data_IF_714062783001
#
_entry.id   IF_714062783001
#
_cell.length_a   1.000
_cell.length_b   1.000
_cell.length_c   1.000
_cell.angle_alpha   90.00
_cell.angle_beta   90.00
_cell.angle_gamma   90.00
#
_symmetry.space_group_name_H-M   'P 1'
#
loop_
_entity.id
_entity.type
_entity.pdbx_description
1 polymer ?
#
# COMPACT_ATOMS: atom_id res chain seq x y z
N UNK A 1 21.48 12.97 15.56
CA UNK A 1 21.19 11.88 14.51
C UNK A 1 20.76 10.51 15.85
N UNK A 2 20.18 9.92 15.14
CA UNK A 2 20.18 8.40 15.74
C UNK A 2 21.15 7.84 15.48
N UNK A 3 22.08 6.73 16.13
CA UNK A 3 23.51 5.98 15.72
C UNK A 3 22.68 5.35 14.94
N UNK A 4 24.26 4.78 14.07
CA UNK A 4 23.97 3.53 13.20
C UNK A 4 23.74 2.83 13.24
N UNK A 5 23.14 2.23 14.96
CA UNK A 5 22.57 0.88 15.37
C UNK A 5 21.20 1.24 14.96
N UNK A 6 20.36 2.24 15.42
CA UNK A 6 18.90 2.30 15.32
C UNK A 6 18.96 2.56 13.53
N UNK A 7 19.21 3.11 12.47
CA UNK A 7 18.89 2.73 12.13
C UNK A 7 19.32 1.04 10.95
N UNK A 8 20.09 0.55 11.55
CA UNK A 8 20.39 -1.03 11.21
C UNK A 8 19.05 -1.82 11.28
N UNK A 9 18.19 -1.30 12.36
CA UNK A 9 16.96 -1.94 12.76
C UNK A 9 15.87 -1.43 11.91
N UNK A 10 15.67 -0.16 10.82
CA UNK A 10 14.62 -0.24 10.15
C UNK A 10 14.96 -0.98 8.92
N UNK A 11 13.53 -1.82 8.26
CA UNK A 11 13.79 -2.06 6.71
C UNK A 11 12.86 -0.97 6.08
N UNK A 12 12.55 -1.18 4.98
CA UNK A 12 11.85 -0.73 3.64
C UNK A 12 11.71 -1.53 2.62
N UNK A 13 10.16 -1.94 2.48
CA UNK A 13 9.44 -3.00 1.67
C UNK A 13 8.76 -2.49 0.64
N UNK A 14 8.72 -3.02 -0.19
CA UNK A 14 7.88 -2.28 -1.51
C UNK A 14 7.40 -3.90 -2.21
N UNK A 15 6.47 -3.63 -3.49
CA UNK A 15 5.57 -4.50 -4.26
C UNK A 15 5.67 -4.12 -5.58
N UNK A 16 5.63 -5.05 -6.36
CA UNK A 16 5.52 -4.52 -7.85
C UNK A 16 5.04 -5.82 -8.48
N UNK A 17 3.65 -5.59 -8.77
CA UNK A 17 2.89 -6.76 -9.18
C UNK A 17 2.23 -5.79 -10.74
N UNK A 18 2.47 -6.26 -11.91
CA UNK A 18 2.81 -5.10 -13.47
C UNK A 18 1.77 -6.13 -14.57
N UNK A 19 0.55 -6.85 -14.35
CA UNK A 19 0.04 -7.92 -14.92
C UNK A 19 -0.35 -7.25 -16.07
N UNK A 20 -0.83 -6.12 -16.82
CA UNK A 20 -0.66 -5.34 -17.86
C UNK A 20 0.09 -5.01 -18.69
N UNK A 21 1.65 -5.07 -17.92
CA UNK A 21 3.49 -4.80 -18.45
C UNK A 21 3.42 -3.24 -18.49
N UNK A 22 2.53 -2.14 -17.88
CA UNK A 22 2.99 -0.84 -17.57
C UNK A 22 4.53 -0.52 -17.49
N UNK A 23 4.99 0.07 -18.84
CA UNK A 23 6.68 0.13 -18.71
C UNK A 23 6.86 1.42 -17.28
N UNK A 24 6.09 2.09 -17.34
CA UNK A 24 6.08 3.54 -16.48
C UNK A 24 6.44 2.57 -14.91
N UNK A 25 5.66 1.75 -14.72
CA UNK A 25 5.88 0.97 -13.51
C UNK A 25 7.43 0.55 -13.10
N UNK A 26 7.67 -0.11 -13.83
CA UNK A 26 9.24 -0.24 -13.86
C UNK A 26 10.27 0.93 -13.52
N UNK A 27 9.83 2.36 -14.18
CA UNK A 27 10.88 3.08 -14.82
C UNK A 27 10.75 3.76 -12.84
N UNK A 28 9.86 3.96 -12.83
CA UNK A 28 9.49 4.90 -11.36
C UNK A 28 10.03 4.05 -10.62
N UNK A 29 9.96 2.34 -10.18
CA UNK A 29 10.42 1.63 -9.16
C UNK A 29 12.07 1.69 -9.55
N UNK A 30 12.71 1.71 -10.30
CA UNK A 30 14.22 2.10 -10.67
C UNK A 30 14.31 3.51 -9.78
N UNK A 31 13.87 4.56 -9.97
CA UNK A 31 14.06 6.06 -9.27
C UNK A 31 13.97 5.65 -7.55
N UNK A 32 13.07 5.19 -7.78
CA UNK A 32 12.24 4.75 -5.71
C UNK A 32 13.85 4.05 -5.60
N UNK A 33 13.44 2.90 -5.78
CA UNK A 33 14.84 1.63 -5.13
C UNK A 33 16.41 2.54 -5.38
N UNK A 34 16.43 3.47 -6.47
CA UNK A 34 17.69 4.09 -6.20
C UNK A 34 17.76 5.11 -5.17
N UNK A 35 16.86 5.75 -4.79
CA UNK A 35 16.35 6.77 -3.90
C UNK A 35 16.69 6.25 -2.35
N UNK A 36 15.78 5.40 -2.08
CA UNK A 36 15.81 4.50 -0.75
C UNK A 36 17.50 3.98 -0.42
N UNK A 37 17.98 3.38 -1.84
CA UNK A 37 18.94 2.20 -1.60
C UNK A 37 20.15 3.31 -1.74
N UNK A 38 20.31 4.30 -2.16
CA UNK A 38 21.49 5.23 -2.46
C UNK A 38 21.71 6.30 -1.58
N UNK A 39 20.57 7.35 -2.24
CA UNK A 39 20.50 8.42 -0.97
C UNK A 39 20.61 8.45 0.33
N UNK A 40 19.41 7.38 0.81
CA UNK A 40 18.64 7.51 2.04
C UNK A 40 19.66 5.89 2.49
N UNK A 41 20.33 5.70 1.96
CA UNK A 41 21.04 4.69 2.45
C UNK A 41 20.75 3.38 3.25
N UNK A 42 19.37 3.22 2.84
CA UNK A 42 18.57 1.95 3.72
C UNK A 42 18.37 0.76 2.70
N UNK A 43 18.16 -0.39 3.53
CA UNK A 43 17.42 -2.01 3.53
C UNK A 43 16.16 -1.53 2.31
N UNK A 44 16.30 -2.23 1.49
CA UNK A 44 14.88 -2.52 0.47
C UNK A 44 14.35 -3.32 0.17
N UNK A 45 13.70 -3.98 0.56
CA UNK A 45 12.99 -5.64 0.50
C UNK A 45 12.05 -5.48 -0.87
N UNK A 46 12.49 -5.94 -2.09
CA UNK A 46 11.66 -5.94 -2.92
C UNK A 46 10.57 -7.16 -3.66
N UNK A 47 9.32 -6.97 -3.01
CA UNK A 47 8.84 -8.57 -3.93
C UNK A 47 8.46 -8.15 -5.36
N UNK A 48 8.24 -9.36 -6.14
CA UNK A 48 7.90 -9.09 -7.48
C UNK A 48 7.24 -10.14 -8.00
N UNK A 49 5.48 -9.93 -8.41
CA UNK A 49 4.88 -11.02 -8.64
C UNK A 49 4.73 -11.21 -9.87
N UNK A 50 4.87 -11.75 -11.04
CA UNK A 50 4.97 -12.38 -12.27
C UNK A 50 3.66 -13.89 -12.51
N UNK A 51 2.67 -12.82 -13.56
CA UNK A 51 1.82 -13.64 -14.03
C UNK A 51 2.00 -15.13 -15.04
N UNK A 52 1.94 -16.31 -14.30
CA UNK A 52 1.95 -17.35 -14.99
C UNK A 52 3.54 -17.42 -15.33
N UNK A 53 4.00 -17.77 -15.86
CA UNK A 53 5.43 -18.21 -16.51
C UNK A 53 6.43 -16.90 -16.99
N UNK A 54 5.55 -15.67 -16.54
CA UNK A 54 6.13 -14.24 -17.44
C UNK A 54 7.79 -14.16 -16.37
N UNK A 55 8.92 -13.46 -17.19
CA UNK A 55 9.84 -13.93 -16.72
C UNK A 55 9.67 -12.21 -15.75
N UNK A 56 10.47 -12.51 -14.46
CA UNK A 56 11.05 -11.43 -13.48
C UNK A 56 11.73 -10.26 -14.23
N UNK A 57 11.32 -8.72 -14.09
CA UNK A 57 12.14 -7.74 -14.80
C UNK A 57 12.48 -6.96 -13.87
N UNK A 58 12.57 -6.77 -12.09
CA UNK A 58 12.99 -5.94 -11.14
C UNK A 58 13.73 -6.26 -10.38
N UNK A 59 13.61 -7.59 -9.91
CA UNK A 59 14.12 -8.87 -8.92
C UNK A 59 15.15 -9.60 -9.95
N UNK A 60 16.03 -10.14 -8.76
CA UNK A 60 17.17 -10.85 -9.00
C UNK A 60 16.90 -12.00 -7.94
N UNK A 61 16.57 -13.39 -8.31
CA UNK A 61 16.91 -14.34 -7.53
C UNK A 61 18.24 -15.35 -6.88
N UNK A 62 19.35 -13.78 -6.84
CA UNK A 62 20.46 -14.26 -6.06
C UNK A 62 20.50 -13.30 -5.32
N UNK A 63 19.56 -11.92 -5.22
CA UNK A 63 19.66 -10.79 -4.03
C UNK A 63 19.32 -11.41 -2.97
N UNK A 64 19.25 -11.35 -1.88
CA UNK A 64 18.68 -11.77 -0.69
C UNK A 64 17.75 -10.66 -0.40
N UNK A 65 17.59 -9.42 -0.74
CA UNK A 65 16.66 -8.73 -0.49
C UNK A 65 15.24 -8.31 -1.71
N UNK A 66 15.29 -9.93 -2.51
CA UNK A 66 14.47 -9.62 -3.34
C UNK A 66 13.64 -10.87 -3.67
N UNK A 67 12.46 -10.90 -3.70
CA UNK A 67 11.42 -11.85 -3.49
C UNK A 67 10.72 -11.97 -4.79
N UNK A 68 10.76 -13.44 -5.57
CA UNK A 68 10.23 -13.70 -6.69
C UNK A 68 9.19 -14.17 -6.63
N UNK A 69 8.22 -14.04 -6.37
CA UNK A 69 6.58 -15.01 -6.29
C UNK A 69 5.74 -14.84 -7.63
N UNK A 70 4.45 -15.61 -7.84
CA UNK A 70 3.81 -15.83 -8.95
C UNK A 70 2.71 -16.29 -8.89
N UNK A 71 1.63 -15.66 -9.72
CA UNK A 71 0.07 -16.04 -9.58
C UNK A 71 -0.46 -16.34 -10.58
N UNK A 72 -1.72 -17.08 -11.00
CA UNK A 72 -2.55 -17.47 -12.04
C UNK A 72 -3.12 -16.64 -12.07
N UNK A 73 -3.50 -15.73 -11.44
CA UNK A 73 -4.70 -14.37 -11.21
C UNK A 73 -4.27 -13.16 -11.19
N UNK A 74 -5.56 -12.14 -12.10
CA UNK A 74 -4.74 -10.83 -11.67
C UNK A 74 -5.66 -10.08 -10.73
N UNK A 75 -4.88 -9.64 -9.60
CA UNK A 75 -5.81 -9.13 -8.18
C UNK A 75 -4.52 -8.30 -8.28
N UNK A 76 -5.68 -7.24 -7.81
CA UNK A 76 -4.75 -6.15 -6.54
C UNK A 76 -4.18 -6.92 -5.46
N UNK A 77 -2.71 -7.25 -5.68
CA UNK A 77 -2.01 -8.20 -4.05
C UNK A 77 -1.14 -6.98 -3.45
N UNK A 78 -0.97 -5.86 -3.96
CA UNK A 78 -0.32 -5.13 -2.77
C UNK A 78 0.48 -5.56 -1.60
N UNK A 79 -0.91 -5.34 -0.80
CA UNK A 79 -0.74 -6.02 0.57
C UNK A 79 -0.64 -7.21 1.03
N UNK A 80 -0.82 -8.06 -0.07
CA UNK A 80 -0.57 -9.10 0.06
C UNK A 80 1.16 -9.41 0.02
N UNK A 81 1.39 -8.90 -1.05
CA UNK A 81 2.80 -8.80 -1.87
C UNK A 81 3.85 -8.46 -0.63
N UNK A 82 3.48 -7.26 0.29
CA UNK A 82 3.73 -6.45 1.12
C UNK A 82 3.79 -7.71 2.51
N UNK A 83 2.92 -8.06 2.56
CA UNK A 83 2.98 -9.54 3.67
C UNK A 83 4.09 -10.48 3.35
N UNK A 84 4.35 -10.14 2.38
CA UNK A 84 5.44 -11.88 1.99
C UNK A 84 6.92 -11.39 2.03
N UNK A 85 6.55 -9.69 1.73
CA UNK A 85 8.10 -8.97 2.13
C UNK A 85 8.60 -8.54 3.80
N UNK A 86 6.98 -8.37 4.39
CA UNK A 86 7.82 -8.51 5.52
C UNK A 86 8.20 -9.49 6.45
N UNK A 87 7.23 -10.63 5.84
CA UNK A 87 7.54 -12.05 6.24
C UNK A 87 8.63 -12.63 6.35
N UNK A 88 9.58 -11.67 5.31
CA UNK A 88 10.88 -12.21 5.32
C UNK A 88 12.17 -11.04 6.35
N UNK A 89 12.05 -10.56 6.00
CA UNK A 89 12.85 -9.67 7.25
C UNK A 89 13.03 -10.12 8.70
N UNK A 90 14.25 -10.29 8.88
CA UNK A 90 14.59 -11.00 9.96
C UNK A 90 14.06 -9.83 11.37
N UNK A 91 14.40 -11.26 12.21
CA UNK A 91 13.84 -10.72 13.72
C UNK A 91 14.32 -9.36 14.36
N UNK A 92 15.63 -8.98 13.98
CA UNK A 92 16.22 -7.62 14.34
C UNK A 92 15.83 -6.21 13.92
N UNK A 93 14.89 -6.47 12.92
CA UNK A 93 14.18 -5.25 12.36
C UNK A 93 13.19 -4.89 13.08
N UNK A 94 13.24 -4.23 13.93
CA UNK A 94 12.09 -3.30 14.67
C UNK A 94 11.21 -2.52 13.91
N UNK A 95 11.68 -1.59 12.98
CA UNK A 95 11.00 -0.69 12.50
C UNK A 95 10.37 -0.67 11.41
N UNK A 96 9.23 -1.03 10.51
CA UNK A 96 9.07 -1.81 9.03
C UNK A 96 8.33 -0.52 8.43
N UNK A 97 8.96 -0.16 7.26
CA UNK A 97 8.42 0.85 6.12
C UNK A 97 7.70 0.18 4.83
N UNK A 98 6.51 -0.05 4.77
CA UNK A 98 6.20 -0.44 3.13
C UNK A 98 5.40 1.22 2.74
N UNK A 99 6.26 0.74 1.36
CA UNK A 99 5.70 2.32 0.60
C UNK A 99 5.62 1.84 -0.92
N UNK A 100 4.80 2.42 -1.50
CA UNK A 100 4.59 2.83 -3.09
C UNK A 100 5.97 3.31 -3.71
N UNK A 101 5.73 2.43 -4.95
CA UNK A 101 7.37 2.57 -5.96
C UNK A 101 7.62 3.55 -6.58
N UNK A 102 6.33 4.85 -6.55
CA UNK A 102 5.75 6.11 -7.17
C UNK A 102 6.18 7.43 -6.55
N UNK A 103 7.34 7.03 -5.17
CA UNK A 103 7.29 8.25 -4.13
C UNK A 103 8.64 8.28 -4.12
N UNK A 104 9.13 9.45 -4.06
CA UNK A 104 10.56 10.26 -3.65
C UNK A 104 10.07 11.30 -2.13
N UNK A 105 11.07 11.05 -1.15
CA UNK A 105 11.23 11.82 -0.16
C UNK A 105 11.80 12.98 -0.35
N UNK A 106 11.11 14.26 -0.06
CA UNK A 106 12.15 15.27 -0.25
C UNK A 106 12.71 15.80 1.67
N UNK A 107 12.22 15.18 2.78
CA UNK A 107 12.70 15.63 3.90
C UNK A 107 14.24 14.38 3.67
N UNK A 108 15.51 15.30 3.92
CA UNK A 108 16.69 14.16 3.57
C UNK A 108 16.78 13.40 4.92
N UNK A 109 16.24 13.59 6.07
CA UNK A 109 16.38 12.92 7.31
C UNK A 109 15.08 12.35 7.68
N UNK A 110 14.38 12.00 6.51
CA UNK A 110 13.11 10.70 6.87
C UNK A 110 13.18 9.63 7.65
N UNK A 111 14.36 9.42 7.31
CA UNK A 111 14.88 7.98 8.15
C UNK A 111 14.65 7.75 9.77
N UNK A 112 15.59 8.89 10.16
CA UNK A 112 15.98 9.59 11.68
C UNK A 112 14.55 9.67 11.92
N UNK A 113 13.50 10.85 11.47
CA UNK A 113 12.56 11.08 11.73
C UNK A 113 11.28 10.29 11.86
N UNK A 114 11.77 9.13 11.03
CA UNK A 114 10.09 7.90 11.28
C UNK A 114 10.33 7.13 12.33
N UNK A 115 12.15 7.28 12.86
CA UNK A 115 12.94 6.51 13.74
C UNK A 115 12.11 6.73 15.32
N UNK A 116 12.12 8.38 15.40
CA UNK A 116 11.97 9.11 16.32
C UNK A 116 10.66 9.42 16.31
N UNK A 117 9.42 9.60 15.51
CA UNK A 117 7.77 9.00 15.67
C UNK A 117 7.74 7.98 16.01
N UNK A 118 8.10 6.42 15.39
CA UNK A 118 8.12 5.43 16.58
C UNK A 118 8.17 5.55 17.48
N UNK A 119 8.95 6.16 18.01
CA UNK A 119 9.30 6.36 19.24
C UNK A 119 7.76 6.86 20.45
N UNK A 120 6.79 7.60 19.55
CA UNK A 120 6.06 8.32 20.51
C UNK A 120 4.18 7.33 20.15
N UNK A 121 4.85 6.51 18.63
CA UNK A 121 3.56 6.22 17.66
C UNK A 121 3.62 4.82 17.35
N UNK A 122 2.68 3.84 17.96
CA UNK A 122 3.25 2.15 16.97
C UNK A 122 3.10 2.74 15.69
N UNK A 123 2.09 3.26 15.13
CA UNK A 123 1.99 3.14 13.55
C UNK A 123 2.45 4.56 13.36
N UNK A 124 2.97 5.03 11.99
CA UNK A 124 3.43 6.49 11.10
C UNK A 124 2.99 6.05 9.85
N UNK A 125 2.32 7.55 9.19
CA UNK A 125 2.59 8.13 8.14
C UNK A 125 3.51 8.89 7.70
N UNK A 126 4.31 8.25 6.76
CA UNK A 126 5.78 8.79 6.94
C UNK A 126 5.84 9.76 6.19
N UNK A 127 5.03 11.06 5.96
CA UNK A 127 4.56 12.33 5.06
C UNK A 127 3.76 13.10 5.73
N UNK A 128 3.45 14.52 5.55
CA UNK A 128 2.67 15.71 5.95
C UNK A 128 1.82 15.81 4.44
N UNK A 129 2.73 15.95 3.97
CA UNK A 129 2.41 16.87 2.58
C UNK A 129 3.01 15.49 1.21
N UNK A 130 1.74 15.82 0.52
CA UNK A 130 2.37 15.23 -1.19
C UNK A 130 1.89 16.42 -2.34
N UNK A 131 3.06 16.19 -3.43
CA UNK A 131 3.03 17.20 -4.29
C UNK A 131 2.64 15.72 -5.36
N UNK A 132 1.74 15.73 -5.82
CA UNK A 132 1.36 14.59 -7.33
C UNK A 132 1.88 16.00 -8.26
N UNK A 133 2.75 15.27 -8.78
CA UNK A 133 3.11 15.89 -10.34
C UNK A 133 2.50 15.14 -11.51
N UNK A 134 2.53 15.98 -12.21
CA UNK A 134 1.91 15.62 -14.04
C UNK A 134 3.00 15.16 -14.69
N UNK A 135 2.68 14.44 -15.74
CA UNK A 135 3.44 13.38 -16.79
C UNK A 135 4.64 14.74 -17.27
N UNK A 136 4.87 16.07 -17.10
CA UNK A 136 6.42 16.90 -17.21
C UNK A 136 6.68 17.27 -15.87
N UNK A 137 6.50 16.61 -14.91
CA UNK A 137 6.93 17.28 -13.61
C UNK A 137 6.34 18.27 -13.19
N UNK A 138 4.75 18.88 -13.50
CA UNK A 138 4.64 20.24 -13.68
C UNK A 138 3.60 19.51 -12.09
N UNK A 139 3.19 20.65 -11.08
CA UNK A 139 2.55 20.38 -9.96
C UNK A 139 1.11 20.11 -10.43
N UNK A 140 0.99 18.89 -10.21
CA UNK A 140 -0.91 18.87 -10.34
C UNK A 140 -2.22 19.23 -9.39
N UNK A 141 -1.39 18.86 -8.57
CA UNK A 141 -1.92 18.92 -6.91
C UNK A 141 -1.15 18.41 -5.67
N UNK A 142 -1.24 19.13 -4.81
CA UNK A 142 -1.15 19.21 -3.37
C UNK A 142 -1.98 18.59 -2.46
N UNK A 143 -1.61 17.43 -1.83
CA UNK A 143 -2.82 16.39 -0.94
C UNK A 143 -1.84 16.83 0.69
N UNK A 144 -2.66 16.90 1.58
CA UNK A 144 -2.56 16.49 3.38
C UNK A 144 -2.29 15.06 3.79
N UNK A 145 -1.52 14.36 4.12
CA UNK A 145 -1.78 13.35 5.13
C UNK A 145 -2.78 12.66 5.98
N UNK A 146 -3.36 11.49 5.63
CA UNK A 146 -4.31 10.99 7.03
C UNK A 146 -3.55 11.48 8.14
N UNK A 147 -2.09 11.27 8.75
CA UNK A 147 -2.24 10.84 10.14
C UNK A 147 -2.09 12.39 10.24
N UNK A 148 -1.15 13.35 9.49
CA UNK A 148 -1.27 14.73 9.70
C UNK A 148 -3.01 15.30 10.17
N UNK A 149 -4.10 15.19 9.09
CA UNK A 149 -5.26 15.62 9.54
C UNK A 149 -5.80 15.15 10.78
N UNK A 150 -5.79 13.41 11.28
CA UNK A 150 -6.07 13.15 12.50
C UNK A 150 -5.17 13.40 13.51
N UNK A 151 -4.14 14.28 13.34
CA UNK A 151 -3.68 14.70 14.72
C UNK A 151 -3.86 16.11 14.70
N UNK A 152 -3.90 16.90 13.85
CA UNK A 152 -4.37 18.15 13.60
C UNK A 152 -6.20 18.58 13.53
N UNK A 153 -6.69 17.47 13.94
CA UNK A 153 -8.52 17.40 13.86
C UNK A 153 -9.02 18.15 12.93
N UNK A 154 -8.25 17.70 11.63
CA UNK A 154 -9.25 18.59 10.44
C UNK A 154 -9.33 17.55 9.38
N UNK A 155 -10.59 17.57 8.74
CA UNK A 155 -11.53 16.80 8.34
C UNK A 155 -10.69 15.88 7.41
N UNK A 156 -10.91 14.41 7.58
CA UNK A 156 -9.74 13.41 7.05
C UNK A 156 -10.64 12.24 6.38
N UNK A 157 -11.99 12.20 6.08
CA UNK A 157 -12.32 11.25 5.47
C UNK A 157 -14.07 12.21 5.22
N UNK A 158 -14.43 11.27 3.36
CA UNK A 158 -16.05 11.49 3.02
C UNK A 158 -16.78 11.00 3.57
N UNK A 159 -18.03 10.98 2.87
CA UNK A 159 -19.05 10.54 3.16
C UNK A 159 -18.38 8.55 3.00
N UNK A 160 -19.56 8.00 3.76
CA UNK A 160 -19.10 6.57 3.86
C UNK A 160 -18.91 5.84 2.39
N UNK A 161 -17.65 5.18 2.27
CA UNK A 161 -17.23 4.12 1.26
C UNK A 161 -16.30 5.16 -0.20
N UNK A 162 -16.52 6.51 -0.13
CA UNK A 162 -15.82 7.38 -0.93
C UNK A 162 -14.41 7.62 -0.65
N UNK A 163 -13.56 7.50 -1.96
CA UNK A 163 -12.02 7.30 -1.98
C UNK A 163 -11.80 8.92 -1.92
N UNK A 164 -11.01 9.44 -0.57
CA UNK A 164 -10.75 10.74 -0.83
C UNK A 164 -10.36 11.55 -1.65
N UNK A 165 -11.19 12.68 -1.73
CA UNK A 165 -11.31 13.53 -3.45
C UNK A 165 -10.57 14.29 -2.94
N UNK A 166 -10.97 15.57 -3.89
CA UNK A 166 -10.10 16.90 -3.82
C UNK A 166 -10.39 17.31 -2.16
N UNK A 167 -9.26 18.00 -1.29
CA UNK A 167 -9.33 18.79 -0.04
C UNK A 167 -9.40 17.74 1.22
N UNK A 168 -9.54 16.40 0.96
CA UNK A 168 -9.49 15.45 1.49
C UNK A 168 -7.67 14.72 1.73
N UNK A 169 -7.75 14.11 3.16
CA UNK A 169 -6.42 13.32 3.77
C UNK A 169 -6.43 11.99 2.74
N UNK A 170 -4.96 12.18 2.52
CA UNK A 170 -4.54 10.91 1.30
C UNK A 170 -3.57 9.84 2.19
N UNK A 171 -4.30 8.26 2.31
CA UNK A 171 -4.19 7.64 3.15
C UNK A 171 -3.28 6.42 2.61
N UNK A 172 -2.80 6.87 1.20
CA UNK A 172 -1.66 6.27 0.79
C UNK A 172 -0.32 6.45 1.00
N UNK A 173 0.80 6.15 0.16
CA UNK A 173 2.19 6.28 -0.19
C UNK A 173 3.00 5.40 0.83
N UNK A 174 3.12 5.84 1.75
CA UNK A 174 4.14 5.90 2.82
C UNK A 174 3.61 5.65 4.25
N UNK A 175 4.19 4.43 4.92
CA UNK A 175 4.12 4.36 6.23
C UNK A 175 5.13 3.51 6.86
N UNK A 176 5.26 3.20 8.25
CA UNK A 176 5.86 2.89 9.15
C UNK A 176 5.07 2.21 10.19
N UNK A 177 5.50 1.07 10.67
CA UNK A 177 4.86 0.17 12.07
C UNK A 177 6.26 -0.13 12.78
N UNK A 178 6.43 -0.17 14.13
CA UNK A 178 6.70 -0.80 14.75
C UNK A 178 6.37 -2.31 14.64
N UNK A 179 7.72 -3.55 14.48
CA UNK A 179 7.38 -5.30 14.39
C UNK A 179 5.92 -5.43 15.03
N UNK A 180 6.13 -5.08 16.63
CA UNK A 180 4.80 -5.51 17.52
C UNK A 180 3.84 -4.75 16.81
N UNK A 181 3.34 -3.97 16.30
CA UNK A 181 1.78 -3.60 15.87
C UNK A 181 1.70 -4.90 14.65
N UNK A 182 2.97 -4.79 13.90
CA UNK A 182 2.07 -6.02 12.81
C UNK A 182 2.05 -7.37 13.23
N UNK A 183 3.18 -7.31 13.93
CA UNK A 183 2.61 -8.55 14.77
C UNK A 183 1.46 -9.35 15.29
N UNK A 184 0.90 -8.14 16.09
CA UNK A 184 -0.28 -7.97 16.79
C UNK A 184 -1.22 -7.84 15.56
N UNK A 185 -1.66 -7.34 14.23
CA UNK A 185 -2.89 -7.37 13.11
C UNK A 185 -2.45 -8.28 12.41
N UNK A 186 -1.21 -9.56 12.95
CA UNK A 186 -0.89 -10.26 11.60
C UNK A 186 -0.64 -9.83 10.29
N UNK A 187 0.03 -9.16 10.16
CA UNK A 187 0.33 -7.94 8.90
C UNK A 187 -0.57 -7.13 8.65
N UNK A 188 -0.40 -6.51 7.39
CA UNK A 188 -1.49 -5.90 6.98
C UNK A 188 -2.47 -6.08 5.97
N UNK A 189 -3.47 -5.82 6.48
CA UNK A 189 -4.61 -6.20 5.77
C UNK A 189 -4.85 -6.70 4.34
N UNK A 190 -4.81 -7.96 3.85
CA UNK A 190 -4.30 -8.16 2.44
C UNK A 190 -5.42 -9.03 1.26
N UNK A 191 -6.66 -8.76 1.70
CA UNK A 191 -7.53 -9.40 1.58
C UNK A 191 -8.72 -8.45 0.17
N UNK A 192 -7.97 -7.25 0.35
CA UNK A 192 -8.93 -5.96 -0.88
C UNK A 192 -8.36 -6.38 -2.24
N UNK A 193 -8.80 -7.20 -2.68
CA UNK A 193 -8.46 -7.82 -4.36
C UNK A 193 -8.62 -6.92 -5.51
N UNK A 194 -9.37 -5.55 -5.03
CA UNK A 194 -9.93 -4.42 -5.83
C UNK A 194 -9.00 -3.25 -5.74
N UNK A 195 -7.84 -3.37 -4.22
CA UNK A 195 -7.61 -1.87 -3.54
C UNK A 195 -8.18 -1.61 -2.90
N UNK A 196 -7.89 -0.43 -2.21
CA UNK A 196 -8.26 0.39 -1.43
C UNK A 196 -7.73 -0.12 -0.05
N UNK A 197 -6.68 -0.97 0.11
CA UNK A 197 -6.26 -1.54 1.10
C UNK A 197 -5.71 -0.59 2.05
N UNK A 198 -4.71 0.47 1.22
CA UNK A 198 -4.04 2.00 2.11
C UNK A 198 -5.44 2.40 3.01
N UNK A 199 -6.32 2.68 2.60
CA UNK A 199 -7.32 3.64 2.90
C UNK A 199 -8.32 2.60 3.86
N UNK A 200 -8.43 1.72 4.13
CA UNK A 200 -9.35 0.92 5.14
C UNK A 200 -8.30 0.67 6.01
N UNK A 201 -6.76 0.47 6.09
CA UNK A 201 -5.68 0.17 6.99
C UNK A 201 -5.81 1.79 7.97
N UNK A 202 -5.82 2.94 7.27
CA UNK A 202 -5.90 4.31 8.04
C UNK A 202 -7.41 4.36 8.32
N UNK A 203 -8.50 4.05 8.41
CA UNK A 203 -9.69 4.12 8.79
C UNK A 203 -9.96 3.56 10.20
N UNK A 204 -9.65 2.34 9.46
CA UNK A 204 -9.22 0.82 10.57
C UNK A 204 -8.50 1.52 12.06
N UNK A 205 -7.48 2.12 11.93
CA UNK A 205 -6.49 2.77 12.93
C UNK A 205 -7.01 3.67 13.70
N UNK A 206 -7.95 3.96 13.53
CA UNK A 206 -9.41 4.95 14.13
C UNK A 206 -10.42 4.74 14.18
N UNK A 207 -10.93 3.18 14.17
CA UNK A 207 -11.92 3.23 14.34
C UNK A 207 -13.12 3.38 13.97
N UNK A 208 -13.13 3.67 12.49
CA UNK A 208 -13.66 3.99 11.39
C UNK A 208 -13.87 3.49 10.26
N UNK A 209 -13.14 2.30 10.15
CA UNK A 209 -12.79 1.19 8.87
C UNK A 209 -14.62 1.11 8.15
N UNK A 210 -15.67 0.95 8.75
CA UNK A 210 -17.11 0.88 8.11
C UNK A 210 -16.99 1.79 6.98
N UNK A 211 -16.27 2.98 7.73
CA UNK A 211 -16.37 4.03 6.35
C UNK A 211 -15.77 4.33 5.03
N UNK A 212 -14.74 3.31 4.90
CA UNK A 212 -13.52 2.58 4.37
C UNK A 212 -14.57 1.98 3.05
N UNK A 213 -15.42 1.50 3.23
CA UNK A 213 -16.61 0.75 2.08
C UNK A 213 -17.95 1.11 2.45
N UNK A 214 -19.07 0.72 1.17
CA UNK A 214 -20.08 1.23 0.71
C UNK A 214 -20.84 0.29 1.37
N UNK A 215 -22.71 1.06 1.62
CA UNK A 215 -23.06 0.14 2.51
C UNK A 215 -23.96 -1.19 2.24
N UNK A 216 -23.58 -1.02 0.38
CA UNK A 216 -24.02 -2.72 0.01
C UNK A 216 -23.18 -3.67 -0.01
N UNK A 217 -22.09 -3.47 1.02
CA UNK A 217 -20.59 -4.02 0.61
C UNK A 217 -20.64 -5.90 1.37
N UNK A 218 -20.70 -6.60 0.87
CA UNK A 218 -21.01 -8.14 1.14
C UNK A 218 -20.37 -8.15 2.88
N UNK A 219 -21.12 -9.12 3.76
CA UNK A 219 -20.83 -9.27 5.22
C UNK A 219 -19.60 -9.78 5.56
N UNK A 220 -19.38 -11.06 4.53
CA UNK A 220 -18.10 -11.62 4.53
C UNK A 220 -16.93 -10.68 4.87
N UNK A 221 -16.81 -9.65 3.47
CA UNK A 221 -15.68 -8.91 3.20
C UNK A 221 -16.00 -7.93 4.89
N UNK A 222 -16.63 -7.25 5.36
CA UNK A 222 -17.09 -6.06 6.13
C UNK A 222 -16.56 -7.16 7.66
N UNK A 223 -16.43 -8.44 7.37
CA UNK A 223 -16.62 -8.78 9.03
C UNK A 223 -15.08 -9.15 9.05
N UNK A 224 -14.30 -9.04 7.93
CA UNK A 224 -12.88 -9.47 7.41
C UNK A 224 -12.11 -8.11 7.73
N UNK A 225 -12.83 -7.19 7.70
CA UNK A 225 -12.34 -5.74 8.23
C UNK A 225 -12.51 -5.12 9.57
N UNK A 226 -13.35 -5.29 10.10
CA UNK A 226 -13.63 -5.29 11.34
C UNK A 226 -12.89 -6.19 12.27
N UNK A 227 -12.33 -7.51 11.79
CA UNK A 227 -11.51 -8.35 12.92
C UNK A 227 -9.85 -7.77 12.39
N UNK A 228 -9.60 -7.09 11.55
CA UNK A 228 -8.29 -6.52 11.21
C UNK A 228 -8.15 -4.96 12.43
N UNK A 229 -9.53 -4.53 12.05
CA UNK A 229 -9.80 -3.09 13.12
C UNK A 229 -9.96 -3.76 14.14
N UNK A 230 -10.08 -4.61 15.22
CA UNK A 230 -9.81 -5.09 16.83
C UNK A 230 -8.60 -5.52 16.63
N UNK A 231 -7.67 -5.36 15.88
CA UNK A 231 -6.29 -6.21 16.38
C UNK A 231 -5.16 -5.02 16.25
N UNK A 232 -5.75 -4.23 15.22
CA UNK A 232 -5.32 -2.89 14.79
C UNK A 232 -5.74 -1.66 16.09
N UNK A 233 -6.78 -1.47 16.82
CA UNK A 233 -6.67 -0.82 17.70
C UNK A 233 -5.94 -0.92 18.58
N UNK A 234 -5.99 -2.75 18.83
CA UNK A 234 -5.14 -3.37 20.22
C UNK A 234 -3.67 -2.77 19.88
N UNK A 235 -3.29 -2.99 18.86
CA UNK A 235 -1.87 -2.64 18.12
C UNK A 235 -1.63 -0.94 18.20
N UNK A 236 -2.61 -0.39 18.28
CA UNK A 236 -2.35 0.91 17.98
C UNK A 236 -2.51 2.21 19.24
N UNK A 237 -3.51 1.25 20.40
CA UNK A 237 -3.27 1.86 21.31
C UNK A 237 -4.08 3.43 21.62
N UNK A 238 -4.93 3.35 20.32
CA UNK A 238 -5.63 5.04 20.07
C UNK A 238 -4.30 6.43 19.70
N UNK A 239 -2.84 5.57 18.98
CA UNK A 239 -1.74 6.77 18.90
C UNK A 239 -1.31 6.00 17.09
N UNK A 240 -1.85 7.12 16.49
CA UNK A 240 -1.47 6.93 15.12
C UNK A 240 -0.65 8.54 14.72
N UNK A 241 0.67 8.58 14.38
CA UNK A 241 1.46 9.98 14.32
C UNK A 241 1.81 9.70 12.71
N UNK A 242 2.30 11.33 12.46
CA UNK A 242 3.07 11.12 10.96
C UNK A 242 4.56 11.97 11.00
N UNK A 243 5.27 11.81 10.13
CA UNK A 243 6.33 12.29 9.89
C UNK A 243 6.05 13.75 9.05
N UNK A 244 6.60 15.01 9.73
CA UNK A 244 6.63 16.13 8.81
C UNK A 244 7.77 15.84 7.97
N UNK A 245 7.31 16.15 6.89
CA UNK A 245 8.11 16.54 5.58
C UNK A 245 7.65 15.96 3.95
N UNK A 246 7.85 16.25 2.91
CA UNK A 246 7.13 15.98 1.86
C UNK A 246 7.60 15.15 1.01
N UNK A 247 6.66 14.64 0.37
CA UNK A 247 6.74 13.46 -0.39
C UNK A 247 6.57 14.06 -1.72
N UNK A 248 7.13 13.54 -2.70
CA UNK A 248 6.72 13.41 -4.31
C UNK A 248 5.93 12.57 -4.85
N UNK A 249 4.78 12.55 -5.25
CA UNK A 249 3.94 11.29 -5.96
C UNK A 249 4.25 11.41 -7.61
N UNK A 250 5.13 10.46 -8.28
CA UNK A 250 5.38 10.98 -9.46
C UNK A 250 4.09 10.08 -10.88
N UNK A 251 3.84 10.85 -11.58
CA UNK A 251 2.86 10.77 -12.46
C UNK A 251 3.08 9.26 -12.85
N UNK A 252 2.23 8.22 -13.79
CA UNK A 252 1.85 6.97 -13.78
C UNK A 252 0.05 6.88 -14.34
N UNK A 253 -0.27 8.01 -15.43
CA UNK A 253 -1.37 7.80 -15.86
C UNK A 253 -2.68 8.28 -15.11
N UNK A 254 -3.62 8.88 -15.47
CA UNK A 254 -5.12 9.92 -15.04
C UNK A 254 -5.36 8.42 -13.82
N UNK A 255 -5.76 9.87 -12.81
CA UNK A 255 -6.37 9.48 -11.52
C UNK A 255 -7.59 8.84 -11.77
N UNK A 256 -8.34 9.10 -13.05
CA UNK A 256 -9.76 9.30 -13.56
C UNK A 256 -9.88 7.35 -13.77
N UNK A 257 -8.83 6.87 -14.26
CA UNK A 257 -8.70 5.96 -14.95
C UNK A 257 -8.35 4.63 -13.62
N UNK A 258 -8.19 5.07 -12.63
CA UNK A 258 -7.89 4.19 -11.34
C UNK A 258 -9.00 3.57 -10.78
N UNK A 259 -10.40 4.56 -11.26
CA UNK A 259 -12.19 3.51 -11.29
C UNK A 259 -12.09 3.81 -9.11
N UNK A 260 -11.79 4.52 -8.44
CA UNK A 260 -11.74 4.52 -7.25
C UNK A 260 -13.04 4.32 -6.35
N UNK A 261 -13.86 4.80 -7.30
CA UNK A 261 -15.25 4.66 -6.79
C UNK A 261 -15.87 3.71 -7.44
N UNK A 262 -15.70 3.23 -8.59
CA UNK A 262 -16.41 2.23 -9.30
C UNK A 262 -16.29 0.73 -9.35
N UNK A 263 -14.94 0.67 -8.70
CA UNK A 263 -14.14 -0.66 -8.22
C UNK A 263 -15.56 -1.42 -7.06
N UNK A 264 -15.85 -0.35 -6.44
CA UNK A 264 -16.74 -1.48 -5.58
C UNK A 264 -17.69 -2.30 -6.22
N UNK A 265 -18.25 -1.81 -7.60
CA UNK A 265 -19.29 -2.39 -8.01
C UNK A 265 -18.84 -3.93 -8.37
N UNK A 266 -17.30 -4.04 -8.76
CA UNK A 266 -16.77 -5.42 -9.19
C UNK A 266 -17.02 -6.27 -7.92
N UNK A 267 -16.56 -5.95 -6.55
CA UNK A 267 -17.18 -6.72 -5.60
C UNK A 267 -18.53 -6.74 -5.30
N UNK A 268 -19.07 -6.00 -5.46
CA UNK A 268 -20.54 -6.04 -4.88
C UNK A 268 -21.48 -6.91 -5.72
N UNK A 269 -21.38 -6.74 -7.62
CA UNK A 269 -21.89 -7.75 -8.28
C UNK A 269 -21.59 -8.61 -8.11
N UNK A 270 -20.39 -9.35 -8.30
CA UNK A 270 -20.21 -10.34 -7.74
C UNK A 270 -19.99 -11.09 -6.06
N UNK A 271 -20.60 -10.51 -5.67
CA UNK A 271 -21.05 -10.91 -3.99
C UNK A 271 -19.92 -11.90 -3.51
N UNK A 272 -18.79 -10.72 -3.99
CA UNK A 272 -17.45 -11.22 -3.24
C UNK A 272 -17.00 -11.52 -2.16
N UNK A 273 -16.45 -12.38 -1.43
CA UNK A 273 -16.17 -12.78 0.19
C UNK A 273 -14.86 -13.32 0.10
N UNK A 274 -14.16 -13.01 0.82
CA UNK A 274 -12.64 -12.97 1.02
C UNK A 274 -12.17 -14.73 1.50
N UNK A 275 -13.05 -15.49 2.36
CA UNK A 275 -13.41 -16.28 2.59
C UNK A 275 -13.51 -17.45 1.84
N UNK A 276 -14.18 -17.28 0.55
CA UNK A 276 -14.87 -18.21 0.19
C UNK A 276 -14.23 -18.11 -1.72
N UNK A 277 -13.49 -17.33 -1.47
CA UNK A 277 -13.20 -16.77 -3.45
C UNK A 277 -12.63 -16.26 -3.58
N UNK A 278 -11.21 -16.56 -2.83
CA UNK A 278 -9.63 -16.64 -2.98
C UNK A 278 -9.31 -17.34 -1.75
N UNK A 279 -8.14 -17.71 -2.04
CA UNK A 279 -6.75 -19.15 -1.12
C UNK A 279 -5.32 -18.42 -2.22
N UNK A 280 -4.92 -18.45 -0.85
CA UNK A 280 -3.37 -18.60 -1.57
C UNK A 280 -2.61 -19.66 -1.82
N UNK A 281 -1.70 -19.51 -2.75
CA UNK A 281 -1.00 -20.51 -3.46
C UNK A 281 0.20 -20.86 -2.58
N UNK A 282 0.86 -21.62 -3.25
CA UNK A 282 2.15 -22.27 -3.03
C UNK A 282 3.21 -21.61 -2.05
N UNK A 283 3.17 -20.14 -2.45
CA UNK A 283 4.01 -19.27 -2.35
C UNK A 283 3.52 -17.84 -1.41
N UNK A 284 2.28 -17.61 -1.03
CA UNK A 284 1.27 -17.36 0.03
C UNK A 284 0.41 -15.80 -1.11
N UNK A 285 0.66 -16.53 -2.10
CA UNK A 285 -0.03 -15.40 -2.80
C UNK A 285 -1.43 -15.48 -3.02
N UNK A 286 -2.38 -14.72 -3.04
CA UNK A 286 -3.90 -14.92 -3.18
C UNK A 286 -4.01 -14.94 -4.84
N UNK A 287 -4.99 -16.07 -4.55
CA UNK A 287 -5.74 -16.81 -6.10
C UNK A 287 -7.22 -16.19 -6.27
N UNK A 288 -8.06 -16.36 -7.17
CA UNK A 288 -9.25 -17.15 -6.96
C UNK A 288 -9.45 -18.25 -7.41
N UNK A 289 -10.46 -18.74 -6.07
CA UNK A 289 -11.06 -20.26 -6.33
C UNK A 289 -11.56 -20.48 -7.87
N UNK A 290 -11.75 -21.13 -8.00
CA UNK A 290 -12.22 -21.86 -9.79
C UNK A 290 -13.52 -21.51 -9.62
N UNK A 291 -13.93 -21.19 -11.02
CA UNK A 291 -15.23 -20.88 -11.05
C UNK A 291 -15.88 -19.92 -10.63
N UNK A 292 -14.89 -18.63 -10.79
CA UNK A 292 -15.23 -17.22 -10.69
C UNK A 292 -14.80 -16.66 -11.84
N UNK A 293 -15.38 -16.92 -12.82
CA UNK A 293 -15.49 -16.05 -14.12
C UNK A 293 -15.72 -14.66 -13.88
N UNK A 294 -16.96 -14.31 -14.01
CA UNK A 294 -17.19 -12.61 -13.64
C UNK A 294 -16.43 -12.01 -12.84
N UNK A 295 -15.88 -11.85 -11.34
CA UNK A 295 -15.02 -11.72 -10.86
C UNK A 295 -13.31 -11.65 -11.47
N UNK A 296 -12.94 -12.50 -12.18
CA UNK A 296 -12.06 -12.71 -12.83
C UNK A 296 -12.19 -11.89 -14.17
N UNK A 297 -12.45 -12.01 -14.89
CA UNK A 297 -12.82 -10.82 -16.29
C UNK A 297 -13.32 -9.29 -15.52
N UNK A 298 -14.36 -9.48 -14.26
CA UNK A 298 -14.01 -8.21 -13.98
C UNK A 298 -12.44 -6.98 -13.32
N UNK A 299 -11.83 -7.91 -12.54
CA UNK A 299 -10.58 -7.92 -12.41
C UNK A 299 -9.77 -7.72 -12.82
N UNK A 300 -9.71 -8.09 -14.15
CA UNK A 300 -8.50 -8.75 -15.42
C UNK A 300 -9.06 -7.18 -15.80
N UNK A 301 -10.38 -6.84 -16.26
CA UNK A 301 -10.34 -5.54 -17.14
C UNK A 301 -9.91 -4.67 -16.57
N UNK A 302 -10.45 -4.48 -15.20
CA UNK A 302 -10.03 -3.16 -13.94
C UNK A 302 -8.26 -3.07 -14.13
N UNK A 303 -7.69 -4.16 -14.22
CA UNK A 303 -6.14 -3.38 -13.94
C UNK A 303 -5.85 -3.19 -15.59
N UNK A 304 -6.20 -3.47 -16.65
CA UNK A 304 -5.99 -3.25 -17.76
C UNK A 304 -6.48 -1.61 -18.21
N UNK A 305 -7.75 -1.42 -17.60
CA UNK A 305 -8.19 -0.17 -18.00
C UNK A 305 -7.50 1.18 -17.33
N UNK A 306 -6.74 0.57 -16.18
CA UNK A 306 -5.60 2.09 -15.15
C UNK A 306 -4.74 2.98 -16.20
N UNK A 307 -4.55 2.11 -17.78
CA UNK A 307 -3.75 2.80 -18.63
C UNK A 307 -2.62 3.70 -17.79
N UNK A 308 -1.36 2.81 -16.94
CA UNK A 308 -0.50 3.63 -16.03
C UNK A 308 0.73 4.49 -17.09
N UNK A 309 0.34 4.20 -18.55
CA UNK A 309 1.75 4.71 -19.37
C UNK A 309 0.97 5.41 -20.20
N UNK A 310 -0.21 5.77 -19.83
CA UNK A 310 -0.81 7.42 -20.67
C UNK A 310 -0.48 8.97 -19.86
N UNK A 311 -0.16 9.71 -20.81
CA UNK A 311 0.22 10.78 -20.48
C UNK A 311 -1.05 11.93 -20.26
N UNK A 312 -1.89 11.17 -20.25
CA UNK A 312 -3.17 11.99 -20.33
C UNK A 312 -3.61 12.68 -18.71
N UNK A 313 -3.82 13.88 -18.73
CA UNK A 313 -4.04 14.16 -17.47
C UNK A 313 -5.80 14.36 -17.04
#
# INVERSE_FOLDING_TARGET
>A
MPSGELRSKIAFVTAISNPARFRRRYELYHKFAHHIRHELKQKLVTVECQLGSRPFFITNPTDPHHVQVRSDSELWQKENLLNIAISRLPREIEYICWLDADIQFLEPDVVNETIHALQHHPIVQMFQTCIDLGPKGEVMKVHTSFGWCHKSSQPFSQAKGQYPGDGFAHPGFAWAARRDFLDTTSGLFDMGVAGAGDHHMALACVGRVEDSVPHDIGEGYLRALLQWQDRAAEAAQGSLGYVKGTIIHHYHGAKRNRQYQSRWKILTANGFDPHRDIAKNAQGVWELVKGKAGLRDALTNYMASRNEDSIDT
#
